data_IF_629159940225
#
_entry.id   IF_629159940225
#
_cell.length_a   1.000
_cell.length_b   1.000
_cell.length_c   1.000
_cell.angle_alpha   90.00
_cell.angle_beta   90.00
_cell.angle_gamma   90.00
#
_symmetry.space_group_name_H-M   'P 1'
#
loop_
_entity.id
_entity.type
_entity.pdbx_description
1 polymer ?
#
# COMPACT_ATOMS: atom_id res chain seq x y z
N UNK A 1 -6.96 -3.62 10.65
CA UNK A 1 -7.05 -1.91 11.27
C UNK A 1 -6.12 -1.87 12.43
N UNK A 2 -5.18 -0.55 11.78
CA UNK A 2 -4.61 -0.72 13.16
C UNK A 2 -5.39 -0.43 14.26
N UNK A 3 -4.65 -0.98 15.45
CA UNK A 3 -6.07 -1.23 16.51
C UNK A 3 -5.87 -0.40 17.48
N UNK A 4 -4.81 0.11 17.58
CA UNK A 4 -4.34 1.14 18.16
C UNK A 4 -4.34 2.87 17.65
N UNK A 5 -5.22 3.70 18.16
CA UNK A 5 -4.77 5.15 17.28
C UNK A 5 -3.22 5.75 17.99
N UNK A 6 -2.57 6.09 16.84
CA UNK A 6 -1.55 6.55 17.52
C UNK A 6 -1.40 8.12 16.92
N UNK A 7 -0.76 9.17 17.29
CA UNK A 7 -0.60 10.57 17.54
C UNK A 7 -2.19 11.19 17.16
N UNK A 8 -1.83 12.83 16.89
CA UNK A 8 -2.68 13.16 17.98
C UNK A 8 -3.39 14.31 16.11
N UNK A 9 -4.64 14.24 15.93
CA UNK A 9 -5.67 15.20 14.84
C UNK A 9 -4.91 15.81 14.59
N UNK A 10 -4.56 15.85 13.24
CA UNK A 10 -3.99 17.44 12.66
C UNK A 10 -4.84 18.05 11.59
N UNK A 11 -5.27 19.11 11.55
CA UNK A 11 -6.13 19.97 10.36
C UNK A 11 -5.06 19.89 9.04
N UNK A 12 -5.66 20.26 7.80
CA UNK A 12 -4.83 20.08 6.29
C UNK A 12 -3.50 20.85 6.66
N UNK A 13 -4.10 22.22 7.03
CA UNK A 13 -2.51 23.45 7.00
C UNK A 13 -1.65 22.90 8.34
N UNK A 14 -1.92 22.04 9.11
CA UNK A 14 -0.86 21.46 10.20
C UNK A 14 -0.54 20.18 9.38
N UNK A 15 -1.00 19.22 8.67
CA UNK A 15 0.16 18.35 7.95
C UNK A 15 0.24 18.77 6.62
N UNK A 16 -0.26 19.71 6.06
CA UNK A 16 0.65 20.74 5.14
C UNK A 16 2.22 21.44 5.37
N UNK A 17 2.18 22.01 6.80
CA UNK A 17 3.27 22.63 7.46
C UNK A 17 4.07 21.63 7.93
N UNK A 18 4.16 20.87 8.80
CA UNK A 18 4.84 19.07 9.06
C UNK A 18 5.42 18.44 7.74
N UNK A 19 4.91 18.47 6.77
CA UNK A 19 5.12 17.50 5.35
C UNK A 19 6.35 18.65 4.88
N UNK A 20 6.12 20.20 4.82
CA UNK A 20 6.80 20.79 4.22
C UNK A 20 8.45 21.08 5.06
N UNK A 21 8.45 21.30 6.40
CA UNK A 21 9.29 21.52 7.20
C UNK A 21 10.06 19.74 7.63
N UNK A 22 8.96 18.77 7.34
CA UNK A 22 9.91 17.55 7.59
C UNK A 22 10.74 17.61 6.34
N UNK A 23 10.27 18.03 4.83
CA UNK A 23 11.27 17.95 3.61
C UNK A 23 12.35 18.56 3.34
N UNK A 24 11.92 19.85 4.44
CA UNK A 24 12.85 21.16 4.20
C UNK A 24 14.39 20.44 4.87
N UNK A 25 14.09 19.95 6.34
CA UNK A 25 14.63 19.78 7.26
C UNK A 25 15.77 18.47 7.13
N UNK A 26 15.11 17.59 6.06
CA UNK A 26 16.06 15.70 5.76
C UNK A 26 16.77 16.67 4.20
N UNK A 27 16.14 17.37 3.02
CA UNK A 27 16.03 17.29 1.80
C UNK A 27 16.50 18.93 1.53
N UNK A 28 16.27 19.97 2.00
CA UNK A 28 16.85 21.30 1.78
C UNK A 28 15.65 21.87 0.73
N UNK A 29 15.81 22.54 0.15
CA UNK A 29 15.27 23.13 -1.16
C UNK A 29 14.99 22.25 -2.33
N UNK A 30 15.07 20.91 -2.21
CA UNK A 30 14.60 19.32 -3.15
C UNK A 30 13.11 19.43 -3.59
N UNK A 31 12.66 19.34 -4.50
CA UNK A 31 11.25 18.99 -4.73
C UNK A 31 10.58 18.51 -4.12
N UNK A 32 9.52 17.73 -3.46
CA UNK A 32 8.97 16.79 -3.47
C UNK A 32 8.13 15.82 -4.37
N UNK A 33 9.21 14.82 -4.77
CA UNK A 33 8.48 14.25 -5.93
C UNK A 33 7.26 13.13 -5.98
N UNK A 34 6.81 12.43 -4.89
CA UNK A 34 6.13 11.70 -4.66
C UNK A 34 5.77 11.86 -2.56
N UNK A 35 3.72 11.85 -2.99
CA UNK A 35 3.40 11.71 -1.41
C UNK A 35 3.06 10.39 -1.53
N UNK A 36 2.65 9.72 -0.11
CA UNK A 36 2.31 8.62 -0.05
C UNK A 36 0.76 8.73 1.60
N UNK A 37 -0.33 8.40 1.20
CA UNK A 37 -1.39 9.07 1.86
C UNK A 37 -1.52 7.48 2.57
N UNK A 38 -0.92 7.35 3.94
CA UNK A 38 -1.48 5.97 4.19
C UNK A 38 -1.72 5.36 5.98
N UNK A 39 -1.62 4.67 6.49
CA UNK A 39 -2.10 5.01 8.31
C UNK A 39 -3.24 3.97 8.50
N UNK A 40 -4.13 4.31 9.22
CA UNK A 40 -5.62 4.05 9.18
C UNK A 40 -6.12 3.32 8.64
N UNK A 41 -7.40 4.24 7.58
CA UNK A 41 -8.15 4.26 7.04
C UNK A 41 -8.31 5.73 6.02
N UNK A 42 -7.56 6.09 5.36
CA UNK A 42 -7.79 7.65 5.15
C UNK A 42 -9.13 8.12 4.26
N UNK A 43 -9.56 7.13 3.66
CA UNK A 43 -10.40 7.23 3.26
C UNK A 43 -11.86 7.90 4.43
N UNK A 44 -11.69 7.54 5.36
CA UNK A 44 -12.42 7.88 6.53
C UNK A 44 -13.31 9.24 6.64
N UNK A 45 -12.40 10.17 6.74
CA UNK A 45 -12.85 11.77 5.77
C UNK A 45 -13.06 12.07 4.99
N UNK A 46 -13.76 12.31 4.19
CA UNK A 46 -13.91 12.28 2.79
C UNK A 46 -13.64 13.85 2.48
N UNK A 47 -14.13 14.88 3.02
CA UNK A 47 -13.59 16.03 3.20
C UNK A 47 -12.28 16.63 3.27
N UNK A 48 -11.94 16.20 4.56
CA UNK A 48 -10.13 16.24 4.89
C UNK A 48 -9.11 15.68 3.79
N UNK A 49 -9.67 14.68 3.49
CA UNK A 49 -8.63 13.99 2.16
C UNK A 49 -8.44 14.53 1.02
N UNK A 50 -10.05 14.80 0.25
CA UNK A 50 -9.86 15.99 -1.02
C UNK A 50 -9.57 17.34 -0.72
N UNK A 51 -9.21 18.02 0.93
CA UNK A 51 -8.83 18.97 0.85
C UNK A 51 -7.48 18.93 1.15
N UNK A 52 -6.84 18.33 1.35
CA UNK A 52 -5.41 17.49 1.81
C UNK A 52 -5.06 17.31 0.59
N UNK A 53 -5.46 16.68 -0.74
CA UNK A 53 -4.93 16.40 -2.22
C UNK A 53 -4.75 17.74 -2.34
N UNK A 54 -5.85 18.19 -2.62
CA UNK A 54 -5.80 19.83 -3.30
C UNK A 54 -5.02 20.21 -3.07
N UNK A 55 -4.00 20.45 -1.56
CA UNK A 55 -2.94 21.50 -1.01
C UNK A 55 -1.91 20.51 -1.44
N UNK A 56 -1.54 19.22 -1.35
CA UNK A 56 -0.34 18.75 -1.64
C UNK A 56 0.00 19.02 -3.47
N UNK A 57 -0.99 19.23 -3.97
CA UNK A 57 -0.70 18.73 -5.69
C UNK A 57 0.01 20.52 -5.79
N UNK A 58 0.24 21.42 -5.34
CA UNK A 58 0.91 22.37 -5.01
C UNK A 58 2.32 22.73 -5.24
N UNK A 59 2.79 21.36 -4.68
CA UNK A 59 4.26 21.18 -4.68
C UNK A 59 4.34 19.62 -4.58
N UNK A 60 4.01 18.43 -4.78
CA UNK A 60 4.15 17.41 -4.82
C UNK A 60 3.61 16.87 -6.32
N UNK A 61 4.40 16.21 -7.13
CA UNK A 61 4.09 15.48 -8.32
C UNK A 61 3.22 14.05 -8.53
N UNK A 62 3.59 13.62 -7.53
CA UNK A 62 2.49 12.13 -7.41
C UNK A 62 1.95 12.13 -6.13
N UNK A 63 0.80 11.88 -6.51
CA UNK A 63 -0.22 11.78 -4.69
C UNK A 63 -0.29 10.37 -4.87
N UNK A 64 0.03 9.88 -3.87
CA UNK A 64 -0.67 7.99 -4.05
C UNK A 64 -1.42 8.21 -2.67
N UNK A 65 -2.64 7.32 -2.79
CA UNK A 65 -3.94 6.93 -2.08
C UNK A 65 -3.40 5.25 -1.63
N UNK A 66 -2.91 4.93 -0.30
CA UNK A 66 -2.92 3.92 0.08
C UNK A 66 -4.49 3.32 1.24
N UNK A 67 -5.33 2.74 0.46
CA UNK A 67 -6.73 2.46 1.61
C UNK A 67 -6.73 0.74 1.15
N UNK A 68 -7.87 0.78 2.38
CA UNK A 68 -8.59 -0.54 1.95
C UNK A 68 -9.62 -0.87 0.86
N UNK A 69 -10.12 0.26 0.43
CA UNK A 69 -10.59 0.63 -1.02
C UNK A 69 -12.35 0.48 -0.61
N UNK A 70 -12.89 0.01 0.41
CA UNK A 70 -13.96 -0.15 0.54
C UNK A 70 -15.24 1.47 0.70
N UNK A 71 -14.79 2.13 1.43
CA UNK A 71 -15.39 3.59 0.86
C UNK A 71 -14.92 4.65 -0.31
N UNK A 72 -14.00 3.79 -0.88
CA UNK A 72 -13.69 4.72 -2.65
C UNK A 72 -14.79 4.56 -3.36
N UNK A 73 -15.95 4.80 -3.76
CA UNK A 73 -16.73 4.60 -4.46
C UNK A 73 -16.25 5.63 -5.61
N UNK A 74 -17.33 5.33 -6.70
CA UNK A 74 -16.58 6.05 -7.70
C UNK A 74 -16.57 7.49 -7.95
N UNK A 75 -17.85 8.24 -7.11
CA UNK A 75 -18.20 9.73 -6.97
C UNK A 75 -17.10 10.29 -5.92
N UNK A 76 -16.38 9.41 -5.07
CA UNK A 76 -15.51 9.60 -4.32
C UNK A 76 -14.26 9.48 -4.95
N UNK A 77 -13.62 8.99 -5.83
CA UNK A 77 -12.48 8.56 -6.40
C UNK A 77 -12.44 9.91 -7.33
N UNK A 78 -13.63 10.17 -8.12
CA UNK A 78 -13.90 11.26 -9.06
C UNK A 78 -12.73 12.59 -8.57
N UNK A 79 -13.76 12.41 -6.84
CA UNK A 79 -13.21 13.68 -6.26
C UNK A 79 -11.72 14.03 -6.41
N UNK A 80 -11.57 12.88 -5.80
CA UNK A 80 -9.91 13.04 -4.91
C UNK A 80 -9.32 12.68 -6.56
N UNK A 81 -9.38 12.49 -7.58
CA UNK A 81 -8.49 12.78 -8.98
C UNK A 81 -9.00 14.29 -9.14
N UNK A 82 -9.88 15.01 -9.30
CA UNK A 82 -9.98 16.28 -9.64
C UNK A 82 -9.27 17.13 -8.70
N UNK A 83 -9.26 16.66 -7.38
CA UNK A 83 -8.19 17.32 -6.64
C UNK A 83 -6.71 16.98 -6.68
N UNK A 84 -6.31 16.19 -7.67
CA UNK A 84 -4.86 16.18 -7.82
C UNK A 84 -4.27 14.55 -7.35
N UNK A 85 -4.78 13.44 -7.38
CA UNK A 85 -4.38 12.18 -7.24
C UNK A 85 -4.14 11.52 -7.96
N UNK A 86 -2.97 10.76 -8.13
CA UNK A 86 -2.11 10.34 -9.27
C UNK A 86 -2.64 8.78 -9.11
N UNK A 87 -2.83 8.07 -8.12
CA UNK A 87 -2.42 6.42 -7.75
C UNK A 87 -3.19 6.15 -6.37
N UNK A 88 -3.84 4.96 -6.52
CA UNK A 88 -4.30 4.09 -5.88
C UNK A 88 -3.73 3.23 -5.89
N UNK A 89 -3.61 2.92 -4.29
CA UNK A 89 -3.02 1.32 -3.81
C UNK A 89 -4.47 0.90 -3.23
N UNK A 90 -4.97 -0.30 -3.58
CA UNK A 90 -5.86 -1.15 -2.85
C UNK A 90 -5.20 -2.09 -2.11
N UNK A 91 -5.68 -2.42 -0.96
CA UNK A 91 -5.16 -3.60 0.10
C UNK A 91 -6.42 -4.69 -0.17
N UNK A 92 -6.27 -5.35 -1.14
CA UNK A 92 -7.51 -6.47 -1.32
C UNK A 92 -7.22 -7.54 -0.47
N UNK A 93 -7.42 -8.25 0.80
CA UNK A 93 -7.56 -9.03 1.99
C UNK A 93 -7.02 -10.71 1.44
N UNK A 94 -8.74 -10.74 0.36
CA UNK A 94 -8.65 -12.16 0.43
C UNK A 94 -9.79 -11.91 -0.75
N UNK A 95 -9.92 -12.90 -2.01
CA UNK A 95 -10.56 -13.32 -2.97
C UNK A 95 -11.99 -14.30 -2.75
N UNK A 96 -11.88 -15.05 -1.24
CA UNK A 96 -13.03 -15.96 -0.92
C UNK A 96 -13.80 -14.54 -0.17
N UNK A 97 -14.87 -14.65 -0.24
CA UNK A 97 -16.03 -13.72 0.08
C UNK A 97 -15.79 -13.90 1.42
N UNK A 98 -16.21 -15.21 2.13
CA UNK A 98 -16.01 -15.86 3.79
C UNK A 98 -14.89 -15.67 4.28
N UNK A 99 -13.98 -15.88 3.74
CA UNK A 99 -12.67 -15.57 4.43
C UNK A 99 -12.15 -14.14 4.36
N UNK A 100 -12.57 -13.16 3.45
CA UNK A 100 -12.64 -12.20 3.82
C UNK A 100 -13.00 -11.53 5.06
N UNK A 101 -14.91 -11.69 4.43
CA UNK A 101 -15.05 -11.63 5.87
C UNK A 101 -14.81 -11.73 7.52
N UNK A 102 -14.45 -12.98 7.35
CA UNK A 102 -13.56 -13.56 9.01
C UNK A 102 -12.80 -13.05 8.91
N UNK A 103 -11.56 -12.42 7.96
CA UNK A 103 -10.41 -11.62 8.16
C UNK A 103 -10.52 -10.15 8.67
N UNK A 104 -11.61 -9.63 7.84
CA UNK A 104 -11.39 -7.99 7.82
C UNK A 104 -13.03 -7.45 9.08
N UNK A 105 -14.07 -8.57 9.30
CA UNK A 105 -15.53 -8.54 9.37
C UNK A 105 -16.46 -7.98 7.82
N UNK A 106 -16.05 -7.49 6.79
CA UNK A 106 -16.92 -7.43 5.97
C UNK A 106 -16.57 -7.88 4.79
N UNK A 107 -17.82 -7.97 3.79
CA UNK A 107 -17.42 -8.57 2.70
C UNK A 107 -16.70 -7.94 1.64
N UNK A 108 -15.95 -8.56 0.73
CA UNK A 108 -15.13 -8.06 -0.74
C UNK A 108 -15.84 -7.57 -1.60
N UNK A 109 -16.52 -7.78 -1.91
CA UNK A 109 -17.63 -7.38 -2.93
C UNK A 109 -17.58 -5.95 -3.36
N UNK A 110 -17.58 -5.15 -2.17
CA UNK A 110 -17.59 -3.63 -2.34
C UNK A 110 -15.82 -3.35 -2.68
N UNK A 111 -15.04 -3.78 -2.48
CA UNK A 111 -13.48 -3.28 -2.75
C UNK A 111 -13.37 -4.04 -4.58
N UNK A 112 -13.98 -5.60 -4.98
CA UNK A 112 -13.88 -5.73 -6.19
C UNK A 112 -14.34 -4.71 -6.86
N UNK A 113 -15.61 -4.22 -7.11
CA UNK A 113 -16.75 -3.10 -7.74
C UNK A 113 -15.86 -1.79 -7.69
N UNK A 114 -15.13 -1.28 -6.38
CA UNK A 114 -14.41 -0.31 -6.59
C UNK A 114 -13.14 -0.52 -7.69
N UNK A 115 -12.30 -1.78 -7.07
CA UNK A 115 -10.97 -1.85 -7.84
C UNK A 115 -11.57 -1.96 -9.75
N UNK A 116 -12.65 -2.30 -9.91
CA UNK A 116 -13.46 -2.09 -11.42
C UNK A 116 -13.18 -0.65 -11.96
N UNK A 117 -14.37 0.13 -10.87
CA UNK A 117 -14.43 1.24 -11.54
C UNK A 117 -13.51 2.46 -11.45
N UNK A 118 -12.30 1.72 -10.64
CA UNK A 118 -11.13 2.50 -10.51
C UNK A 118 -9.99 2.62 -11.70
N UNK A 119 -10.43 1.59 -12.34
CA UNK A 119 -9.34 1.14 -13.77
C UNK A 119 -9.86 2.02 -15.05
N UNK A 120 -9.00 2.39 -15.54
CA UNK A 120 -8.50 3.33 -16.20
C UNK A 120 -9.08 5.36 -16.22
N UNK A 121 -8.94 5.50 -14.71
CA UNK A 121 -9.06 6.13 -13.98
C UNK A 121 -8.14 7.13 -13.88
N UNK A 122 -7.55 6.33 -13.21
CA UNK A 122 -6.42 6.57 -12.05
C UNK A 122 -5.34 5.47 -12.63
N UNK A 123 -3.81 5.82 -12.39
CA UNK A 123 -3.22 4.47 -11.51
C UNK A 123 -3.39 3.93 -10.72
N UNK A 124 -3.92 2.73 -11.07
CA UNK A 124 -3.86 1.35 -10.12
C UNK A 124 -2.98 0.39 -9.69
N UNK A 125 -2.99 0.20 -8.56
CA UNK A 125 -2.22 -1.08 -7.66
C UNK A 125 -2.88 -1.82 -6.94
N UNK A 126 -3.14 -2.94 -6.67
CA UNK A 126 -3.57 -3.96 -6.20
C UNK A 126 -2.76 -4.97 -5.23
N UNK A 127 -2.58 -4.76 -3.88
CA UNK A 127 -1.65 -5.06 -2.89
C UNK A 127 -2.38 -6.22 -2.31
N UNK A 128 -2.24 -7.36 -2.12
CA UNK A 128 -2.49 -8.81 -1.02
C UNK A 128 -0.96 -9.12 -0.09
N UNK A 129 -1.47 -9.44 0.97
CA UNK A 129 -0.31 -10.20 1.50
C UNK A 129 -0.57 -11.50 1.61
N UNK A 130 0.37 -12.27 1.32
CA UNK A 130 0.38 -13.49 1.71
C UNK A 130 0.39 -14.27 2.78
N UNK A 131 -0.63 -14.65 2.87
CA UNK A 131 -0.44 -15.51 4.58
C UNK A 131 -0.79 -17.07 4.39
N UNK A 132 0.30 -17.76 5.14
CA UNK A 132 0.58 -19.04 4.43
C UNK A 132 -0.63 -19.94 5.35
N UNK A 133 -1.76 -20.35 4.68
CA UNK A 133 -2.47 -21.39 4.40
C UNK A 133 -4.22 -20.66 4.79
N UNK A 134 -3.70 -18.92 4.72
CA UNK A 134 -5.04 -18.09 4.23
C UNK A 134 -4.82 -17.66 3.32
N UNK A 135 -4.50 -16.65 2.67
CA UNK A 135 -4.01 -16.05 1.92
C UNK A 135 -3.05 -16.42 1.42
N UNK A 136 -3.11 -17.59 0.52
CA UNK A 136 -2.32 -18.74 -0.05
C UNK A 136 -1.98 -18.39 -1.59
N UNK A 137 -1.45 -19.45 -2.18
CA UNK A 137 -1.44 -19.77 -3.80
C UNK A 137 -3.00 -19.43 -4.63
N UNK A 138 -3.74 -19.67 -3.92
CA UNK A 138 -5.15 -20.07 -4.59
C UNK A 138 -5.97 -18.53 -4.74
N UNK A 139 -5.70 -18.10 -3.69
CA UNK A 139 -6.20 -16.50 -2.90
C UNK A 139 -5.43 -15.58 -4.15
N UNK A 140 -4.18 -15.74 -4.03
CA UNK A 140 -3.28 -15.59 -5.44
C UNK A 140 -3.55 -14.98 -6.57
N UNK A 141 -3.84 -16.63 -7.06
CA UNK A 141 -4.15 -17.37 -8.52
C UNK A 141 -5.50 -16.26 -8.87
N UNK A 142 -6.48 -16.74 -8.37
CA UNK A 142 -8.05 -15.74 -7.85
C UNK A 142 -7.77 -14.27 -8.25
N UNK A 143 -7.47 -13.83 -7.43
CA UNK A 143 -6.91 -12.17 -7.32
C UNK A 143 -6.38 -12.04 -8.76
N UNK A 144 -5.51 -12.68 -9.18
CA UNK A 144 -4.82 -11.92 -10.69
C UNK A 144 -5.61 -12.81 -11.75
N UNK A 145 -6.30 -13.58 -11.89
CA UNK A 145 -7.46 -13.72 -12.47
C UNK A 145 -8.49 -13.12 -12.47
N UNK A 146 -8.70 -12.60 -11.70
CA UNK A 146 -10.15 -11.14 -11.64
C UNK A 146 -9.46 -10.35 -12.32
N UNK A 147 -7.99 -9.91 -11.99
CA UNK A 147 -7.01 -8.66 -12.45
C UNK A 147 -7.10 -8.54 -13.69
N UNK A 148 -6.68 -9.94 -14.18
CA UNK A 148 -6.65 -10.28 -15.54
C UNK A 148 -7.59 -9.61 -16.73
N UNK A 149 -8.97 -9.90 -16.18
CA UNK A 149 -10.08 -10.04 -16.97
C UNK A 149 -10.50 -8.41 -16.74
N UNK A 150 -9.85 -7.69 -16.10
CA UNK A 150 -10.01 -6.17 -16.32
C UNK A 150 -9.45 -5.64 -16.62
N UNK A 151 -7.85 -5.81 -16.49
CA UNK A 151 -6.89 -5.10 -17.02
C UNK A 151 -6.09 -5.61 -18.76
N UNK A 152 -7.27 -4.58 -19.74
CA UNK A 152 -6.67 -4.69 -20.85
C UNK A 152 -5.94 -3.97 -21.23
N UNK A 153 -5.37 -3.04 -21.17
CA UNK A 153 -4.40 -1.97 -21.25
C UNK A 153 -3.20 -2.81 -20.60
N UNK A 154 -3.19 -3.57 -19.71
CA UNK A 154 -1.91 -3.89 -18.66
C UNK A 154 -1.44 -3.06 -18.23
N UNK A 155 -2.02 -2.40 -17.31
CA UNK A 155 -2.01 -0.97 -16.58
C UNK A 155 -1.58 -1.51 -15.11
N UNK A 156 -2.73 -2.16 -14.61
CA UNK A 156 -2.65 -2.76 -13.19
C UNK A 156 -1.34 -3.41 -12.76
N UNK A 157 -0.90 -3.06 -11.49
CA UNK A 157 0.17 -3.24 -10.63
C UNK A 157 -0.10 -4.48 -9.70
N UNK A 158 0.31 -5.80 -9.70
CA UNK A 158 -0.26 -6.62 -8.79
C UNK A 158 0.72 -6.79 -7.95
N UNK A 159 0.27 -6.56 -6.50
CA UNK A 159 1.62 -6.50 -5.46
C UNK A 159 1.36 -7.88 -3.84
N UNK A 160 2.19 -8.16 -4.19
CA UNK A 160 2.50 -9.20 -3.10
C UNK A 160 3.25 -8.76 -2.20
N UNK A 161 2.84 -8.58 -0.95
CA UNK A 161 3.53 -8.63 0.29
C UNK A 161 3.65 -9.89 0.90
N UNK A 162 4.76 -9.73 1.82
CA UNK A 162 4.97 -10.98 2.87
C UNK A 162 4.60 -10.67 4.42
N UNK A 163 3.38 -11.42 4.26
CA UNK A 163 2.87 -11.96 6.26
C UNK A 163 4.26 -11.12 6.62
N UNK A 164 3.90 -11.18 7.97
CA UNK A 164 5.42 -10.64 9.00
C UNK A 164 4.44 -11.00 10.43
N UNK A 165 4.57 -12.12 11.15
CA UNK A 165 4.12 -12.80 12.50
C UNK A 165 4.15 -12.14 13.41
N UNK A 166 5.71 -11.66 13.22
CA UNK A 166 6.20 -10.47 14.33
C UNK A 166 5.97 -9.60 14.87
N UNK A 167 4.55 -8.73 13.18
CA UNK A 167 4.21 -7.51 13.48
C UNK A 167 2.17 -7.66 13.82
N UNK A 168 2.24 -9.75 13.62
CA UNK A 168 0.51 -9.41 13.95
C UNK A 168 0.67 -9.82 15.11
N UNK A 169 -0.99 -9.07 15.85
CA UNK A 169 -1.08 -9.35 17.59
C UNK A 169 -1.68 -10.57 17.49
N UNK A 170 -2.68 -11.16 16.16
CA UNK A 170 -2.98 -12.48 16.54
C UNK A 170 -2.46 -13.49 16.01
N UNK A 171 -1.03 -13.39 15.45
CA UNK A 171 -0.58 -14.68 15.51
C UNK A 171 -1.14 -15.46 14.46
N UNK A 172 -1.87 -15.17 13.78
CA UNK A 172 -2.97 -16.21 12.76
C UNK A 172 -2.24 -17.17 11.86
N UNK A 173 -0.90 -16.93 11.70
CA UNK A 173 0.07 -17.64 10.41
C UNK A 173 1.75 -17.78 11.44
N UNK A 174 2.08 -18.47 10.50
CA UNK A 174 3.42 -18.25 10.65
C UNK A 174 4.05 -17.47 9.32
N UNK A 175 5.49 -17.14 9.89
CA UNK A 175 6.17 -16.27 8.37
C UNK A 175 6.12 -17.33 6.98
N UNK A 176 6.07 -16.67 5.62
CA UNK A 176 6.16 -17.36 4.54
C UNK A 176 7.45 -17.80 4.73
N UNK A 177 7.74 -18.79 3.84
CA UNK A 177 8.95 -19.39 3.37
C UNK A 177 9.10 -18.58 1.56
N UNK A 178 10.30 -18.18 1.56
CA UNK A 178 10.58 -17.48 0.17
C UNK A 178 10.66 -18.34 -0.66
N UNK A 179 10.50 -19.72 -1.01
CA UNK A 179 9.80 -20.40 -2.01
C UNK A 179 8.49 -20.63 -2.15
N UNK A 180 7.54 -19.98 -1.22
CA UNK A 180 6.31 -19.79 -0.93
C UNK A 180 5.76 -18.46 -2.27
N UNK A 181 6.57 -16.95 -1.75
CA UNK A 181 6.66 -15.97 -2.17
C UNK A 181 7.25 -15.97 -3.96
N UNK A 182 7.88 -16.77 -4.11
CA UNK A 182 8.56 -17.14 -5.02
C UNK A 182 7.33 -18.31 -6.56
N UNK A 183 6.56 -19.29 -5.43
CA UNK A 183 5.74 -19.98 -6.39
C UNK A 183 4.53 -18.62 -6.28
N UNK A 184 4.21 -17.63 -5.48
CA UNK A 184 2.74 -16.98 -5.60
C UNK A 184 3.10 -15.82 -6.74
N UNK A 185 4.44 -15.33 -6.42
CA UNK A 185 4.85 -14.45 -8.03
C UNK A 185 4.99 -15.14 -9.57
N UNK A 186 5.17 -16.93 -9.30
CA UNK A 186 5.46 -17.05 -10.91
C UNK A 186 4.16 -17.55 -11.04
N UNK A 187 2.80 -18.08 -10.01
CA UNK A 187 1.73 -17.68 -10.60
C UNK A 187 0.98 -16.32 -11.03
N UNK A 188 1.25 -15.27 -10.54
CA UNK A 188 1.04 -14.10 -11.03
C UNK A 188 1.23 -13.75 -12.41
N UNK A 189 1.93 -13.98 -12.65
CA UNK A 189 3.32 -13.99 -13.84
C UNK A 189 2.51 -14.53 -15.26
N UNK A 190 1.80 -15.32 -14.60
CA UNK A 190 0.63 -16.42 -15.72
C UNK A 190 -0.46 -15.28 -15.98
N UNK A 191 -0.52 -14.27 -15.56
CA UNK A 191 -2.09 -13.83 -15.75
C UNK A 191 -1.65 -12.07 -16.01
N UNK A 192 -0.76 -11.95 -15.31
CA UNK A 192 -0.34 -10.03 -15.30
C UNK A 192 1.02 -9.73 -15.96
N UNK A 193 1.32 -9.05 -16.69
CA UNK A 193 2.83 -8.27 -17.17
C UNK A 193 3.19 -7.58 -15.90
N UNK A 194 2.49 -6.91 -15.30
CA UNK A 194 2.78 -6.24 -14.12
C UNK A 194 2.99 -6.35 -12.56
N UNK A 195 4.08 -7.43 -12.27
CA UNK A 195 3.75 -8.17 -11.32
C UNK A 195 4.86 -7.90 -10.26
N UNK A 196 4.93 -7.39 -8.97
CA UNK A 196 5.63 -6.62 -7.95
C UNK A 196 5.81 -7.36 -6.79
N UNK A 197 6.85 -8.36 -6.29
CA UNK A 197 7.05 -8.45 -5.39
C UNK A 197 7.30 -7.27 -4.02
N UNK A 198 6.58 -7.19 -3.06
CA UNK A 198 6.73 -6.20 -1.92
C UNK A 198 7.26 -6.79 -1.29
N UNK A 199 8.64 -6.45 -1.21
CA UNK A 199 9.31 -6.65 0.11
C UNK A 199 9.23 -5.69 1.65
N UNK A 200 8.43 -5.12 1.84
CA UNK A 200 7.51 -4.64 2.42
C UNK A 200 6.71 -3.24 2.08
N UNK A 201 5.90 -2.68 2.85
CA UNK A 201 4.79 -1.75 2.37
C UNK A 201 5.40 -0.74 1.69
N UNK A 202 6.49 -0.38 1.48
CA UNK A 202 7.17 0.85 0.54
C UNK A 202 6.60 0.10 -1.29
N UNK A 203 6.66 0.75 -2.06
CA UNK A 203 6.77 0.50 -3.78
C UNK A 203 7.86 0.43 -3.91
N UNK A 204 8.42 -0.67 -4.76
CA UNK A 204 9.65 -1.08 -5.89
C UNK A 204 9.23 -1.11 -7.14
N UNK A 205 9.10 0.47 -7.44
CA UNK A 205 9.37 1.19 -8.25
C UNK A 205 10.31 0.80 -9.48
N UNK A 206 11.05 1.03 -10.19
CA UNK A 206 12.43 1.23 -11.26
C UNK A 206 12.33 2.74 -10.85
N UNK A 207 12.79 3.51 -10.45
CA UNK A 207 13.34 4.83 -10.40
C UNK A 207 14.50 4.62 -10.50
N UNK A 208 14.60 5.09 -11.33
CA UNK A 208 16.38 5.34 -11.92
C UNK A 208 17.53 5.41 -10.84
N UNK A 209 16.78 6.55 -10.19
CA UNK A 209 17.69 6.68 -9.00
C UNK A 209 17.07 7.11 -7.75
N UNK A 210 16.31 5.91 -6.29
CA UNK A 210 15.73 6.62 -5.35
C UNK A 210 17.05 6.67 -4.31
N UNK A 211 16.96 8.21 -4.14
CA UNK A 211 18.16 8.61 -3.46
C UNK A 211 17.62 8.51 -2.21
N UNK A 212 16.14 8.17 -1.53
CA UNK A 212 15.81 8.08 -0.47
C UNK A 212 14.55 8.19 0.06
N UNK A 213 13.64 8.20 1.15
CA UNK A 213 12.35 8.82 1.54
C UNK A 213 12.61 9.05 3.37
N UNK A 214 11.42 9.89 3.82
CA UNK A 214 11.17 9.90 4.88
C UNK A 214 9.74 9.41 5.27
N UNK A 215 9.78 8.70 6.72
CA UNK A 215 8.60 8.41 7.41
C UNK A 215 8.00 9.24 8.14
N UNK A 216 6.89 10.06 7.89
CA UNK A 216 6.58 11.59 8.98
C UNK A 216 5.52 10.17 9.64
N UNK A 217 5.85 10.40 10.63
CA UNK A 217 4.65 10.04 11.89
C UNK A 217 3.52 10.56 12.40
N UNK A 218 2.28 10.70 12.84
CA UNK A 218 1.77 11.94 13.21
C UNK A 218 1.86 12.27 14.41
N UNK A 219 3.09 11.92 15.04
CA UNK A 219 3.54 12.37 16.15
C UNK A 219 4.61 12.99 16.23
N UNK A 220 4.63 13.47 14.59
CA UNK A 220 5.82 14.21 14.28
C UNK A 220 7.69 13.85 14.06
N UNK A 221 7.93 12.48 14.59
CA UNK A 221 8.77 11.84 14.61
C UNK A 221 9.11 11.26 13.29
N UNK A 222 10.29 11.53 12.70
CA UNK A 222 10.90 11.55 11.53
C UNK A 222 11.71 9.76 11.16
N UNK A 223 11.52 9.23 10.19
CA UNK A 223 12.48 8.09 10.38
C UNK A 223 12.59 8.12 8.77
N UNK A 224 13.85 8.60 8.55
CA UNK A 224 14.77 8.24 7.11
C UNK A 224 15.33 7.13 6.76
N UNK A 225 14.87 6.91 5.62
CA UNK A 225 15.17 5.25 4.85
C UNK A 225 15.77 5.51 3.94
N UNK A 226 17.11 4.87 3.42
CA UNK A 226 17.44 4.44 2.00
C UNK A 226 17.38 2.94 1.62
N UNK A 227 16.84 2.38 0.53
CA UNK A 227 16.71 1.17 0.24
C UNK A 227 18.10 0.40 0.73
N UNK A 228 18.88 0.92 0.70
CA UNK A 228 20.41 0.10 1.79
C UNK A 228 19.87 -0.06 3.30
N UNK A 229 19.44 0.91 3.66
CA UNK A 229 19.21 0.49 5.43
C UNK A 229 17.92 -0.25 5.25
N UNK A 230 17.17 -0.29 4.11
CA UNK A 230 15.94 -1.40 4.04
C UNK A 230 16.33 -2.75 4.00
N UNK A 231 17.54 -3.34 2.99
CA UNK A 231 18.78 -4.29 2.65
C UNK A 231 18.79 -5.07 3.90
N UNK A 232 19.57 -3.81 5.03
CA UNK A 232 20.50 -3.89 6.03
C UNK A 232 19.24 -4.51 7.59
N UNK A 233 18.33 -3.62 7.16
CA UNK A 233 17.39 -4.43 8.71
C UNK A 233 16.96 -6.09 7.84
N UNK A 234 16.54 -6.07 6.64
CA UNK A 234 16.63 -7.50 5.93
C UNK A 234 17.51 -8.69 6.45
N UNK A 235 19.02 -8.08 6.07
CA UNK A 235 19.76 -9.03 6.40
C UNK A 235 19.99 -9.56 8.01
N UNK A 236 19.84 -8.35 8.86
CA UNK A 236 19.87 -8.79 10.82
C UNK A 236 18.60 -9.38 10.42
N UNK A 237 17.50 -9.37 10.33
CA UNK A 237 16.04 -10.54 10.64
C UNK A 237 16.57 -11.69 9.62
N UNK A 238 17.09 -12.11 8.54
CA UNK A 238 17.58 -13.21 8.19
C UNK A 238 18.85 -13.78 9.00
N UNK A 239 19.58 -12.91 9.91
CA UNK A 239 20.53 -13.41 10.86
C UNK A 239 20.13 -13.90 12.12
N UNK A 240 19.29 -13.13 12.34
CA UNK A 240 18.25 -13.59 13.38
C UNK A 240 17.08 -15.34 13.37
N UNK A 241 16.76 -15.28 11.96
CA UNK A 241 15.97 -16.56 11.68
C UNK A 241 16.66 -17.86 11.68
N UNK A 242 18.39 -17.79 11.52
CA UNK A 242 19.11 -18.59 11.45
C UNK A 242 19.89 -18.87 12.73
N UNK A 243 19.87 -18.52 13.37
CA UNK A 243 20.12 -18.53 14.97
C UNK A 243 19.05 -19.43 16.47
N UNK A 244 17.72 -19.92 15.46
CA UNK A 244 17.15 -20.82 16.49
C UNK A 244 17.22 -22.66 15.65
N UNK A 245 17.85 -22.93 15.53
CA UNK A 245 18.22 -24.24 14.95
C UNK A 245 18.06 -25.06 16.58
#
# INVERSE_FOLDING_TARGET
>A
MARDPVGEPMTVEQIINLVKNSAREYYGDTALEEVVITGGEPTLNRQYLVDLIAHLKEFVGWIVLDTNGYLLDDAYLQELIEAGLTEVIFDLKAWDEKLHEWYTGYSNRRILENIENAYGKVKLVVNTIFIPGIVDDREIENIARFLSEIDKKREIDYRINRFRAELSHEKIARNPYPEEIERAYSIVARYMKNSVIGKSCVRERKVRVKRGWITVFPDGTLKRRTLDDYRAENKILKKRSVTVV
#
